data_IF_481527271571
#
_entry.id   IF_481527271571
#
_cell.length_a   1.000
_cell.length_b   1.000
_cell.length_c   1.000
_cell.angle_alpha   90.00
_cell.angle_beta   90.00
_cell.angle_gamma   90.00
#
_symmetry.space_group_name_H-M   'P 1'
#
loop_
_entity.id
_entity.type
_entity.pdbx_description
1 polymer ?
#
# COMPACT_ATOMS: atom_id res chain seq x y z
N UNK A 1 31.34 -8.28 3.47
CA UNK A 1 31.24 -7.26 3.88
C UNK A 1 30.99 -6.92 5.08
N UNK A 2 31.98 -6.10 5.65
CA UNK A 2 31.74 -6.18 6.84
C UNK A 2 30.73 -5.06 7.25
N UNK A 3 29.39 -5.47 7.72
CA UNK A 3 28.35 -4.87 8.39
C UNK A 3 28.73 -3.89 9.32
N UNK A 4 28.88 -2.97 9.94
CA UNK A 4 29.43 -1.43 10.48
C UNK A 4 28.86 -1.90 11.68
N UNK A 5 28.61 -1.55 13.04
CA UNK A 5 28.47 -1.91 14.47
C UNK A 5 27.38 -1.96 15.09
N UNK A 6 26.86 -0.39 13.75
CA UNK A 6 25.20 0.16 14.50
C UNK A 6 23.98 -0.62 13.82
N UNK A 7 24.11 -1.69 13.20
CA UNK A 7 22.97 -2.55 12.68
C UNK A 7 23.04 -3.66 13.57
N UNK A 8 23.98 -4.38 14.41
CA UNK A 8 23.89 -5.30 15.39
C UNK A 8 22.40 -5.33 16.48
N UNK A 9 22.07 -3.80 16.99
CA UNK A 9 21.48 -3.72 18.11
C UNK A 9 19.87 -3.05 17.81
N UNK A 10 19.56 -3.76 16.62
CA UNK A 10 17.93 -3.21 16.21
C UNK A 10 17.03 -4.09 17.25
N UNK A 11 16.41 -3.48 18.54
CA UNK A 11 15.79 -4.29 19.12
C UNK A 11 14.42 -3.74 18.80
N UNK A 12 13.52 -4.77 18.00
CA UNK A 12 12.44 -4.88 17.72
C UNK A 12 11.33 -4.41 18.66
N UNK A 13 11.35 -4.58 19.75
CA UNK A 13 10.48 -4.08 20.79
C UNK A 13 10.41 -2.47 20.58
N UNK A 14 11.73 -1.43 19.86
CA UNK A 14 11.50 -0.59 19.67
C UNK A 14 11.15 0.40 18.85
N UNK A 15 10.97 -0.97 17.86
CA UNK A 15 10.10 -0.31 16.41
C UNK A 15 8.65 0.19 16.73
N UNK A 16 8.50 1.10 15.60
CA UNK A 16 7.15 1.60 15.83
C UNK A 16 6.93 1.69 13.97
N UNK A 17 5.70 0.94 13.53
CA UNK A 17 4.96 2.04 12.29
C UNK A 17 4.24 2.93 12.87
N UNK A 18 4.60 4.19 12.14
CA UNK A 18 3.92 5.24 12.31
C UNK A 18 3.81 6.00 10.95
N UNK A 19 2.52 7.40 10.77
CA UNK A 19 2.08 7.69 9.93
C UNK A 19 3.25 9.29 9.65
N UNK A 20 3.26 9.20 8.62
CA UNK A 20 4.64 10.67 8.43
C UNK A 20 3.95 11.50 8.43
N UNK A 21 4.49 12.80 9.71
CA UNK A 21 3.63 13.97 10.08
C UNK A 21 4.57 15.27 9.70
N UNK A 22 6.20 14.99 9.92
CA UNK A 22 7.47 16.39 9.96
C UNK A 22 7.80 16.11 8.18
N UNK A 23 8.12 17.22 7.76
CA UNK A 23 8.74 17.05 6.69
C UNK A 23 9.95 16.25 6.68
N UNK A 24 10.77 16.50 7.68
CA UNK A 24 12.43 15.56 8.13
C UNK A 24 11.61 14.16 7.80
N UNK A 25 10.27 13.29 8.51
CA UNK A 25 9.96 12.39 7.80
C UNK A 25 9.46 11.84 6.76
N UNK A 26 8.54 12.76 5.96
CA UNK A 26 8.36 12.83 4.59
C UNK A 26 9.96 12.60 3.60
N UNK A 27 10.79 13.31 3.83
CA UNK A 27 12.08 13.21 3.24
C UNK A 27 12.75 12.19 3.52
N UNK A 28 12.81 11.09 4.50
CA UNK A 28 13.36 9.57 4.78
C UNK A 28 12.54 8.99 4.23
N UNK A 29 10.89 9.33 3.81
CA UNK A 29 10.31 8.04 3.36
C UNK A 29 10.29 8.34 1.67
N UNK A 30 10.56 9.36 1.14
CA UNK A 30 11.11 9.73 -0.01
C UNK A 30 12.18 9.33 -0.72
N UNK A 31 13.46 9.44 0.74
CA UNK A 31 14.76 8.72 0.44
C UNK A 31 14.78 7.55 0.29
N UNK A 32 13.87 7.12 1.04
CA UNK A 32 13.31 5.43 1.16
C UNK A 32 13.04 4.73 -0.03
N UNK A 33 12.10 5.52 -0.68
CA UNK A 33 11.43 5.26 -1.78
C UNK A 33 12.65 5.50 -3.18
N UNK A 34 12.96 6.22 -3.33
CA UNK A 34 14.29 6.61 -4.83
C UNK A 34 15.18 5.94 -4.21
N UNK A 35 15.88 4.91 -3.03
CA UNK A 35 16.40 4.11 -2.90
C UNK A 35 16.17 2.66 -4.36
N UNK A 36 15.48 2.51 -4.21
CA UNK A 36 15.01 1.87 -5.20
C UNK A 36 14.74 2.41 -7.15
N UNK A 37 15.66 1.58 -7.67
CA UNK A 37 15.52 2.05 -8.89
C UNK A 37 14.37 1.88 -9.66
N UNK A 38 13.11 1.03 -9.47
CA UNK A 38 11.87 0.65 -9.73
C UNK A 38 11.35 1.84 -9.24
N UNK A 39 11.22 3.29 -8.55
CA UNK A 39 10.82 4.41 -8.12
C UNK A 39 11.35 5.90 -8.74
N UNK A 40 12.98 5.45 -9.89
CA UNK A 40 12.96 6.59 -10.09
C UNK A 40 12.67 7.30 -11.26
N UNK A 41 12.04 6.64 -12.21
CA UNK A 41 10.80 7.60 -13.41
C UNK A 41 10.04 7.75 -12.82
N UNK A 42 8.96 7.60 -11.88
CA UNK A 42 8.20 7.53 -10.95
C UNK A 42 8.34 8.66 -9.85
N UNK A 43 9.83 9.41 -9.87
CA UNK A 43 10.14 10.30 -8.80
C UNK A 43 9.34 11.37 -8.39
N UNK A 44 8.58 12.28 -9.44
CA UNK A 44 7.67 13.04 -9.24
C UNK A 44 6.58 12.56 -8.84
N UNK A 45 6.04 11.52 -9.12
CA UNK A 45 4.68 10.89 -8.74
C UNK A 45 4.83 10.39 -6.88
N UNK A 46 6.06 10.02 -6.96
CA UNK A 46 5.89 9.30 -5.51
C UNK A 46 6.59 10.85 -4.53
N UNK A 47 7.48 11.61 -4.97
CA UNK A 47 6.54 13.00 -4.06
C UNK A 47 5.80 13.73 -3.79
N UNK A 48 5.09 13.46 -5.39
CA UNK A 48 3.61 13.81 -5.03
C UNK A 48 2.70 13.49 -4.18
N UNK A 49 2.80 12.22 -3.61
CA UNK A 49 2.09 11.08 -3.33
C UNK A 49 2.37 11.75 -1.97
N UNK A 50 3.84 11.68 -1.12
CA UNK A 50 4.01 12.13 0.41
C UNK A 50 4.01 13.18 0.77
N UNK A 51 4.15 14.52 -0.87
CA UNK A 51 4.32 15.76 0.12
C UNK A 51 2.99 16.46 0.25
N UNK A 52 1.96 15.72 -1.21
CA UNK A 52 0.81 16.17 -1.20
C UNK A 52 -0.14 15.39 -1.12
N UNK A 53 -0.26 14.44 -0.28
CA UNK A 53 -1.02 12.97 -0.57
C UNK A 53 -2.46 13.57 0.18
N UNK A 54 -2.80 14.45 0.55
CA UNK A 54 -4.08 15.30 0.57
C UNK A 54 -4.72 15.44 -0.42
N UNK A 55 -4.04 15.39 -1.36
CA UNK A 55 -4.77 16.31 -2.77
C UNK A 55 -5.48 14.76 -3.31
N UNK A 56 -4.42 13.66 -3.05
CA UNK A 56 -4.73 12.47 -3.64
C UNK A 56 -5.10 11.64 -2.62
N UNK A 57 -5.30 11.78 -1.79
CA UNK A 57 -6.03 10.88 -0.42
C UNK A 57 -4.90 9.87 -0.47
N UNK A 58 -3.28 10.07 -0.43
CA UNK A 58 -2.38 9.31 0.01
C UNK A 58 -1.98 9.25 1.36
N UNK A 59 -1.68 8.38 2.07
CA UNK A 59 -1.04 8.68 2.78
C UNK A 59 0.27 8.07 2.84
N UNK A 60 0.99 8.14 4.16
CA UNK A 60 2.53 7.26 4.36
C UNK A 60 2.93 6.91 5.38
N UNK A 61 3.29 5.85 5.49
CA UNK A 61 3.83 4.92 7.33
C UNK A 61 5.32 4.92 6.86
N UNK A 62 5.84 4.99 7.64
CA UNK A 62 7.42 4.45 8.29
C UNK A 62 7.57 3.30 9.07
N UNK A 63 7.99 2.76 8.84
CA UNK A 63 8.64 1.32 9.90
C UNK A 63 9.76 2.23 10.56
N UNK A 64 9.81 2.32 11.75
CA UNK A 64 11.37 3.43 12.29
C UNK A 64 11.89 2.92 13.84
N UNK A 65 12.97 3.47 14.07
CA UNK A 65 13.36 3.27 15.64
C UNK A 65 13.72 4.87 16.05
N UNK A 66 12.63 5.00 17.55
CA UNK A 66 13.18 6.16 17.85
C UNK A 66 14.38 6.58 18.30
N UNK A 67 15.15 7.25 18.01
CA UNK A 67 16.19 7.88 18.50
C UNK A 67 16.71 7.74 20.46
N UNK A 68 17.06 6.70 20.24
CA UNK A 68 17.13 6.34 21.87
C UNK A 68 17.98 7.55 22.32
N UNK A 69 17.01 8.55 23.57
CA UNK A 69 17.72 9.87 24.01
C UNK A 69 19.24 9.31 24.37
N UNK A 70 20.42 9.37 24.18
CA UNK A 70 21.67 8.73 24.75
C UNK A 70 21.56 8.84 26.00
N UNK A 71 21.94 8.30 26.72
CA UNK A 71 22.09 8.30 28.44
C UNK A 71 23.21 9.34 28.71
N UNK A 72 21.65 10.68 28.71
CA UNK A 72 22.80 12.10 29.15
C UNK A 72 24.39 11.68 30.16
N UNK A 73 25.61 11.34 29.53
CA UNK A 73 26.48 10.90 30.32
C UNK A 73 26.79 12.30 31.72
N UNK A 74 26.65 11.33 32.79
CA UNK A 74 25.72 12.01 33.92
C UNK A 74 27.20 12.83 34.17
N UNK A 75 26.28 13.83 34.46
CA UNK A 75 27.55 15.29 35.17
C UNK A 75 26.99 14.14 36.47
N UNK A 76 27.91 13.36 36.64
CA UNK A 76 28.09 12.60 38.29
C UNK A 76 28.24 13.68 38.74
N UNK A 77 27.13 14.10 39.50
CA UNK A 77 26.73 15.17 40.35
C UNK A 77 27.73 14.19 41.54
N UNK A 78 28.89 15.05 41.68
CA UNK A 78 29.52 15.17 42.38
C UNK A 78 28.92 15.72 43.63
N UNK A 79 28.22 14.46 44.51
CA UNK A 79 27.87 14.25 45.63
C UNK A 79 28.79 13.77 46.69
N UNK A 80 30.05 14.71 46.56
CA UNK A 80 31.33 14.31 47.61
C UNK A 80 31.97 15.17 47.35
N UNK A 81 31.84 15.94 48.93
CA UNK A 81 32.76 16.95 49.31
C UNK A 81 31.69 17.96 49.02
N UNK A 82 30.86 18.51 50.52
CA UNK A 82 30.63 19.94 50.73
C UNK A 82 29.41 19.33 51.68
N UNK A 83 30.31 18.59 52.82
CA UNK A 83 29.49 18.85 54.49
C UNK A 83 30.39 20.45 55.08
N UNK A 84 29.92 21.47 55.19
CA UNK A 84 30.10 22.45 55.12
C UNK A 84 29.71 23.72 55.44
N UNK A 85 28.82 24.59 56.00
CA UNK A 85 28.61 25.65 56.37
C UNK A 85 26.92 26.41 55.24
N UNK A 86 26.42 27.18 56.13
CA UNK A 86 25.50 27.92 55.93
C UNK A 86 24.35 27.85 54.78
N UNK A 87 23.44 27.91 55.62
CA UNK A 87 22.08 28.27 56.39
C UNK A 87 22.57 29.96 56.05
N UNK A 88 20.96 30.53 56.19
CA UNK A 88 20.53 31.94 56.14
C UNK A 88 20.54 32.21 54.25
N UNK A 89 19.75 33.09 54.56
CA UNK A 89 18.89 34.27 53.45
C UNK A 89 17.65 32.94 52.28
N UNK A 90 16.08 33.00 52.70
CA UNK A 90 15.37 34.03 52.96
C UNK A 90 15.14 34.79 51.93
N UNK A 91 14.22 34.25 51.36
CA UNK A 91 12.57 35.10 51.11
C UNK A 91 12.47 36.17 49.79
N UNK A 92 11.54 36.28 49.28
CA UNK A 92 10.82 36.97 48.19
C UNK A 92 11.18 36.64 47.36
N UNK A 93 9.95 35.89 45.86
CA UNK A 93 8.95 37.36 45.17
C UNK A 93 7.95 36.24 44.89
N UNK A 94 6.28 36.60 45.09
CA UNK A 94 5.38 36.19 44.82
C UNK A 94 4.77 37.90 43.79
N UNK A 95 3.92 37.74 43.03
CA UNK A 95 3.20 38.91 42.35
C UNK A 95 3.64 39.38 40.99
N UNK A 96 3.25 39.40 39.96
CA UNK A 96 2.68 40.18 39.40
C UNK A 96 2.39 39.42 38.15
N UNK A 97 1.12 39.41 37.44
CA UNK A 97 -0.01 40.29 37.46
C UNK A 97 -0.41 40.81 36.32
N UNK A 98 -1.65 40.39 35.35
CA UNK A 98 -2.76 40.87 34.38
C UNK A 98 -1.70 41.26 33.03
N UNK A 99 -2.97 40.71 32.11
CA UNK A 99 -3.82 41.09 31.02
C UNK A 99 -3.41 42.13 30.04
N UNK A 100 -3.83 41.86 28.85
CA UNK A 100 -4.35 42.65 27.99
C UNK A 100 -4.26 42.00 26.39
N UNK A 101 -6.09 42.09 25.76
CA UNK A 101 -6.53 42.97 24.96
C UNK A 101 -5.89 42.35 23.65
N UNK A 102 -6.96 41.65 22.61
CA UNK A 102 -7.94 42.14 21.74
C UNK A 102 -7.45 43.11 20.74
N UNK A 103 -7.16 42.34 19.75
CA UNK A 103 -7.49 43.35 18.39
C UNK A 103 -8.04 42.85 17.09
N UNK A 104 -8.96 42.81 16.68
CA UNK A 104 -9.62 42.50 15.47
C UNK A 104 -9.29 43.34 14.52
N UNK A 105 -8.71 42.76 13.22
CA UNK A 105 -8.60 43.36 11.97
C UNK A 105 -8.64 43.05 10.81
N UNK A 106 -9.88 43.63 10.23
CA UNK A 106 -10.32 43.36 8.55
C UNK A 106 -9.28 43.47 7.86
N UNK A 107 -9.96 42.61 6.42
CA UNK A 107 -8.85 43.01 5.47
C UNK A 107 -9.69 42.34 4.13
N UNK A 108 -10.67 43.42 3.67
CA UNK A 108 -11.61 42.80 2.40
C UNK A 108 -10.64 43.14 1.09
N UNK A 109 -11.19 42.29 0.28
CA UNK A 109 -10.95 42.87 -1.15
C UNK A 109 -9.66 42.19 -1.94
N UNK A 110 -9.62 41.73 -3.24
CA UNK A 110 -10.37 42.01 -4.18
C UNK A 110 -10.11 41.23 -5.46
N UNK A 111 -11.38 41.32 -5.82
CA UNK A 111 -11.66 39.90 -6.97
C UNK A 111 -10.38 41.36 -8.08
N UNK A 112 -9.93 40.36 -9.14
CA UNK A 112 -9.59 40.77 -10.58
C UNK A 112 -10.71 39.29 -11.81
N UNK A 113 -11.36 39.74 -12.24
CA UNK A 113 -11.76 39.05 -13.54
C UNK A 113 -10.91 39.08 -14.45
N UNK A 114 -10.71 38.47 -15.58
CA UNK A 114 -10.54 38.88 -17.34
C UNK A 114 -8.94 37.92 -17.30
N UNK A 115 -9.03 37.05 -18.89
CA UNK A 115 -9.57 37.58 -19.73
C UNK A 115 -9.34 36.28 -20.95
N UNK A 116 -10.11 36.24 -22.26
CA UNK A 116 -10.17 35.45 -23.31
C UNK A 116 -9.35 35.38 -23.81
N UNK A 117 -9.03 34.46 -24.99
CA UNK A 117 -8.98 34.63 -26.14
C UNK A 117 -7.59 33.91 -26.91
N UNK A 118 -7.26 33.07 -27.68
CA UNK A 118 -5.73 32.59 -27.85
C UNK A 118 -6.27 31.63 -28.62
N UNK A 119 -7.02 31.36 -29.53
CA UNK A 119 -6.61 29.83 -30.88
C UNK A 119 -5.26 29.88 -31.56
N UNK A 120 -4.61 28.64 -31.65
CA UNK A 120 -4.22 28.88 -33.23
C UNK A 120 -2.93 27.09 -33.18
N UNK A 121 -3.70 26.67 -34.43
CA UNK A 121 -2.64 25.36 -35.17
C UNK A 121 -2.27 23.91 -34.41
N UNK A 122 -2.37 23.14 -34.63
CA UNK A 122 -2.50 22.17 -35.89
C UNK A 122 -1.00 21.82 -36.30
N UNK A 123 -0.91 20.19 -36.27
CA UNK A 123 -0.18 19.42 -37.05
C UNK A 123 -0.50 18.06 -36.76
N UNK A 124 -0.48 17.36 -37.81
CA UNK A 124 -1.18 15.76 -38.09
C UNK A 124 0.56 15.52 -38.50
N UNK A 125 0.80 13.99 -37.58
CA UNK A 125 2.14 13.54 -38.33
C UNK A 125 1.27 11.80 -38.14
N UNK A 126 0.97 11.58 -39.65
CA UNK A 126 0.71 10.35 -39.67
C UNK A 126 1.96 9.39 -39.98
N UNK A 127 2.07 7.67 -40.01
CA UNK A 127 3.46 7.28 -39.22
C UNK A 127 3.49 6.51 -40.80
N UNK A 128 5.47 6.47 -40.59
CA UNK A 128 6.23 6.09 -41.77
C UNK A 128 7.01 4.85 -41.07
N UNK A 129 6.96 3.09 -42.43
CA UNK A 129 7.93 2.26 -42.53
C UNK A 129 8.52 1.93 -41.44
N UNK A 130 7.81 0.27 -41.67
CA UNK A 130 9.13 -0.84 -41.30
C UNK A 130 9.91 -0.98 -42.02
N UNK A 131 11.52 -1.58 -41.46
CA UNK A 131 12.08 -2.07 -41.85
C UNK A 131 12.79 -3.33 -40.87
N UNK A 132 13.02 -3.91 -40.96
CA UNK A 132 13.47 -5.46 -40.79
C UNK A 132 15.06 -5.42 -40.79
N UNK A 133 15.42 -5.24 -39.11
CA UNK A 133 16.73 -5.27 -39.13
C UNK A 133 17.49 -6.39 -37.91
N UNK A 134 17.55 -7.89 -38.41
CA UNK A 134 18.58 -8.75 -37.78
C UNK A 134 19.59 -8.67 -36.97
N UNK A 135 19.47 -8.44 -35.39
CA UNK A 135 20.47 -8.29 -34.61
C UNK A 135 21.27 -9.24 -34.48
N UNK A 136 22.44 -9.28 -34.80
CA UNK A 136 23.32 -10.35 -34.38
C UNK A 136 23.87 -11.07 -32.64
N UNK A 137 23.87 -11.68 -31.91
CA UNK A 137 23.87 -11.59 -30.73
C UNK A 137 25.90 -11.43 -30.80
N UNK A 138 25.84 -10.49 -30.16
CA UNK A 138 27.45 -9.76 -29.39
C UNK A 138 27.52 -10.58 -28.10
N UNK A 139 28.51 -11.16 -28.00
CA UNK A 139 28.42 -11.45 -26.28
C UNK A 139 29.67 -10.60 -25.35
N UNK A 140 28.92 -10.11 -24.61
CA UNK A 140 29.36 -9.10 -23.99
C UNK A 140 29.99 -9.49 -22.43
N UNK A 141 31.53 -10.15 -22.28
CA UNK A 141 32.07 -10.38 -20.66
C UNK A 141 32.34 -9.10 -20.44
N UNK A 142 32.55 -9.02 -19.07
CA UNK A 142 33.11 -7.85 -18.08
C UNK A 142 31.84 -6.86 -17.78
N UNK A 143 31.66 -6.34 -16.39
CA UNK A 143 32.41 -6.56 -15.12
C UNK A 143 31.88 -5.50 -14.29
N UNK A 144 32.36 -5.76 -12.91
CA UNK A 144 32.49 -4.50 -12.01
C UNK A 144 30.83 -4.90 -11.17
N UNK A 145 31.57 -5.84 -9.53
CA UNK A 145 30.53 -5.20 -8.27
C UNK A 145 30.38 -4.02 -8.25
N UNK A 146 30.32 -2.84 -8.76
CA UNK A 146 30.32 -1.69 -7.87
C UNK A 146 29.51 -1.54 -6.46
N UNK A 147 29.98 -1.65 -5.48
CA UNK A 147 29.68 -1.79 -3.96
C UNK A 147 29.40 -0.15 -3.58
N UNK A 148 27.82 0.27 -4.12
CA UNK A 148 27.21 1.36 -3.58
C UNK A 148 27.03 1.84 -2.10
N UNK A 149 28.02 2.54 -1.69
CA UNK A 149 28.49 3.18 -0.47
C UNK A 149 27.03 4.21 -0.34
N UNK A 150 26.12 4.12 -0.05
CA UNK A 150 25.03 5.38 0.69
C UNK A 150 26.12 5.94 1.33
N UNK A 151 26.71 6.82 0.97
CA UNK A 151 26.85 8.18 1.84
C UNK A 151 25.88 9.37 1.50
N UNK A 152 25.17 9.38 2.53
CA UNK A 152 24.21 10.29 2.43
C UNK A 152 24.95 11.54 2.57
N UNK A 153 24.07 12.65 1.74
CA UNK A 153 23.92 13.92 1.60
C UNK A 153 23.70 14.42 2.62
N UNK A 154 24.56 14.80 3.60
CA UNK A 154 23.80 16.00 4.61
C UNK A 154 23.46 16.90 4.11
N UNK A 155 22.23 17.51 3.83
CA UNK A 155 21.67 18.79 3.33
C UNK A 155 21.92 19.52 4.77
N UNK A 156 22.69 20.95 4.53
CA UNK A 156 22.73 21.38 5.76
C UNK A 156 20.85 22.51 6.21
N UNK A 157 20.59 22.19 6.74
CA UNK A 157 19.64 23.04 7.52
C UNK A 157 20.16 24.10 8.59
N UNK A 158 19.40 25.71 8.27
CA UNK A 158 20.13 26.90 9.09
C UNK A 158 19.84 26.57 10.61
N UNK A 159 20.10 27.61 11.31
CA UNK A 159 19.32 27.63 12.90
C UNK A 159 18.23 27.39 13.69
N UNK A 160 18.45 26.19 14.31
CA UNK A 160 17.03 25.73 14.50
C UNK A 160 17.01 25.59 16.31
N UNK A 161 16.07 26.37 16.33
CA UNK A 161 16.02 26.49 18.35
C UNK A 161 15.88 25.52 18.60
N UNK A 162 16.40 25.72 19.95
CA UNK A 162 16.23 24.24 21.17
C UNK A 162 16.33 22.91 20.51
N UNK A 163 17.09 22.25 20.76
CA UNK A 163 17.12 20.24 20.35
C UNK A 163 16.44 20.11 21.23
N UNK A 164 15.81 19.36 20.84
CA UNK A 164 15.17 17.69 21.68
C UNK A 164 16.58 17.23 22.27
N UNK A 165 16.52 16.85 23.12
CA UNK A 165 17.23 15.54 23.29
C UNK A 165 17.35 14.13 23.08
N UNK A 166 16.24 14.11 22.45
CA UNK A 166 15.90 12.79 21.33
C UNK A 166 17.38 12.93 20.06
N UNK A 167 18.03 11.45 19.86
CA UNK A 167 19.41 11.10 19.38
C UNK A 167 18.08 10.91 18.24
N UNK A 168 18.79 11.11 16.66
CA UNK A 168 18.21 10.96 15.62
C UNK A 168 17.43 9.82 15.63
N UNK A 169 16.11 9.61 14.66
CA UNK A 169 15.54 8.88 14.70
C UNK A 169 15.90 7.73 13.52
N UNK A 170 15.92 6.32 13.13
CA UNK A 170 16.77 5.60 12.39
C UNK A 170 15.42 4.83 11.08
N UNK A 171 15.27 5.51 10.14
CA UNK A 171 13.83 4.84 9.29
C UNK A 171 14.30 3.14 8.41
N UNK A 172 13.39 2.74 8.61
CA UNK A 172 14.21 1.26 7.99
C UNK A 172 13.47 0.59 6.83
N UNK A 173 11.77 1.37 6.75
CA UNK A 173 11.20 1.02 5.74
C UNK A 173 9.83 2.18 5.95
N UNK A 174 9.50 2.25 4.31
CA UNK A 174 8.16 3.19 4.13
C UNK A 174 7.08 2.59 3.11
N UNK A 175 6.04 3.10 3.16
CA UNK A 175 5.07 2.53 2.53
C UNK A 175 3.90 3.64 2.35
N UNK A 176 3.23 3.91 0.69
CA UNK A 176 2.67 4.96 0.63
C UNK A 176 0.79 4.28 0.00
N UNK A 177 -0.05 4.51 0.88
CA UNK A 177 -1.19 3.90 0.67
C UNK A 177 -2.21 4.89 0.32
N UNK A 178 -3.07 4.78 -0.70
CA UNK A 178 -4.25 5.66 -1.09
C UNK A 178 -5.50 4.82 -0.19
N UNK A 179 -5.98 5.79 0.53
CA UNK A 179 -7.69 5.39 1.21
C UNK A 179 -8.73 5.47 0.18
N UNK A 180 -9.30 5.04 -0.26
CA UNK A 180 -10.65 5.32 -0.71
C UNK A 180 -12.04 4.51 0.09
N UNK A 181 -13.07 5.55 -0.09
CA UNK A 181 -14.37 5.14 0.79
C UNK A 181 -15.23 4.57 -0.38
N UNK A 182 -16.01 3.71 -0.27
CA UNK A 182 -16.64 2.66 -0.80
C UNK A 182 -18.02 3.73 -1.53
N UNK A 183 -18.59 3.52 -2.45
CA UNK A 183 -19.20 4.74 -3.03
C UNK A 183 -20.51 4.39 -2.56
N UNK A 184 -21.10 3.21 -2.30
CA UNK A 184 -22.54 2.57 -1.78
C UNK A 184 -22.68 1.89 -0.63
N UNK A 185 -21.35 1.61 -0.19
CA UNK A 185 -21.66 1.00 1.13
C UNK A 185 -20.66 1.58 2.42
N UNK A 186 -20.71 1.46 3.70
CA UNK A 186 -19.92 2.23 5.09
C UNK A 186 -18.59 1.35 4.52
N UNK A 187 -17.99 2.26 5.18
CA UNK A 187 -16.17 1.58 5.28
C UNK A 187 -15.27 1.92 4.38
N UNK A 188 -14.03 1.26 3.86
CA UNK A 188 -12.95 1.69 3.42
C UNK A 188 -12.47 0.49 2.64
N UNK A 189 -11.39 1.25 1.61
CA UNK A 189 -10.72 0.41 0.87
C UNK A 189 -9.23 1.11 0.70
N UNK A 190 -8.16 0.38 0.51
CA UNK A 190 -6.63 0.72 0.59
C UNK A 190 -6.28 0.10 -0.48
N UNK A 191 -4.95 1.09 -1.47
CA UNK A 191 -4.54 0.63 -2.54
C UNK A 191 -3.11 0.94 -2.29
N UNK A 192 -2.46 -0.23 -2.08
CA UNK A 192 -0.77 -0.07 -1.63
C UNK A 192 0.00 0.44 -3.26
N UNK A 193 0.56 1.91 -2.85
CA UNK A 193 0.88 2.60 -3.99
C UNK A 193 2.74 2.19 -4.23
N UNK A 194 3.16 2.37 -2.97
CA UNK A 194 4.49 2.56 -3.14
C UNK A 194 5.16 1.90 -1.94
N UNK A 195 6.36 0.47 -1.89
CA UNK A 195 6.61 0.40 -0.87
C UNK A 195 8.08 0.17 -1.07
N UNK A 196 8.88 0.08 0.07
CA UNK A 196 10.60 0.34 -0.06
C UNK A 196 11.24 0.19 1.77
N UNK A 197 12.02 -0.95 1.68
CA UNK A 197 12.47 -1.03 2.67
C UNK A 197 14.16 -0.81 2.55
N UNK A 198 14.80 0.09 3.13
CA UNK A 198 16.38 0.20 3.18
C UNK A 198 17.11 -0.55 3.14
N UNK A 199 16.90 -2.48 3.52
CA UNK A 199 17.19 -3.49 3.81
C UNK A 199 16.19 -4.40 3.42
N UNK A 200 16.85 -5.42 2.14
CA UNK A 200 15.55 -6.19 2.16
C UNK A 200 16.15 -7.47 2.81
N UNK A 201 15.54 -8.42 3.02
CA UNK A 201 15.82 -9.91 3.22
C UNK A 201 15.41 -9.88 4.65
N UNK A 202 15.35 -8.68 5.86
CA UNK A 202 15.46 -8.60 7.64
C UNK A 202 14.53 -8.23 7.89
N UNK A 203 13.52 -8.79 7.14
CA UNK A 203 11.63 -8.79 7.92
C UNK A 203 11.04 -7.37 7.89
N UNK A 204 11.46 -6.40 7.49
CA UNK A 204 11.23 -5.07 7.93
C UNK A 204 10.08 -4.56 7.02
N UNK A 205 9.80 -5.06 5.93
CA UNK A 205 8.93 -5.26 4.97
C UNK A 205 7.63 -6.24 5.82
N UNK A 206 8.02 -6.96 5.96
CA UNK A 206 6.96 -7.60 7.21
C UNK A 206 6.51 -7.37 8.17
N UNK A 207 7.20 -6.41 9.38
CA UNK A 207 6.48 -5.89 10.36
C UNK A 207 5.65 -4.65 9.79
N UNK A 208 6.69 -3.70 8.71
CA UNK A 208 5.63 -2.34 8.28
C UNK A 208 4.08 -3.26 8.03
N UNK A 209 4.21 -4.07 7.22
CA UNK A 209 2.80 -4.42 6.70
C UNK A 209 1.83 -4.97 7.27
N UNK A 210 2.34 -5.55 8.55
CA UNK A 210 1.98 -6.21 9.77
C UNK A 210 1.12 -5.23 11.11
N UNK A 211 2.13 -3.69 11.06
CA UNK A 211 1.70 -2.71 11.95
C UNK A 211 0.57 -1.83 11.01
N UNK A 212 1.33 -1.92 9.51
CA UNK A 212 0.18 -0.83 8.90
C UNK A 212 -1.54 -1.64 8.92
N UNK A 213 -1.52 -3.16 8.59
CA UNK A 213 -2.67 -3.64 8.71
C UNK A 213 -3.36 -3.53 10.00
N UNK A 214 -2.86 -3.09 11.28
CA UNK A 214 -3.64 -2.69 12.31
C UNK A 214 -4.22 -1.81 12.24
N UNK A 215 -2.78 -0.90 12.11
CA UNK A 215 -3.75 0.54 11.71
C UNK A 215 -4.57 0.99 10.95
N UNK A 216 -4.91 0.30 9.47
CA UNK A 216 -5.84 0.35 8.70
C UNK A 216 -7.50 -0.72 9.22
N UNK A 217 -7.04 -1.53 10.06
CA UNK A 217 -8.43 -2.29 10.85
C UNK A 217 -8.72 -1.20 11.73
N UNK A 218 -8.21 -0.34 11.99
CA UNK A 218 -8.64 0.78 12.83
C UNK A 218 -9.68 1.92 12.78
N UNK A 219 -9.03 1.99 11.11
CA UNK A 219 -9.61 2.84 9.81
C UNK A 219 -11.02 2.24 9.26
N UNK A 220 -11.47 1.02 9.28
CA UNK A 220 -13.07 0.61 9.24
C UNK A 220 -12.16 0.16 7.42
N UNK A 221 -10.87 -0.30 7.28
CA UNK A 221 -10.67 -0.89 6.03
C UNK A 221 -10.83 -2.14 6.06
N UNK A 222 -11.59 -3.06 5.11
CA UNK A 222 -11.50 -4.20 4.91
C UNK A 222 -10.98 -4.74 3.99
N UNK A 223 -10.64 -4.03 2.34
CA UNK A 223 -9.90 -4.83 1.58
C UNK A 223 -8.66 -3.60 1.54
N UNK A 224 -7.76 -4.81 1.12
CA UNK A 224 -5.77 -3.94 0.85
C UNK A 224 -6.02 -4.45 -0.97
N UNK A 225 -5.34 -3.39 -1.75
CA UNK A 225 -5.17 -3.81 -3.24
C UNK A 225 -3.41 -3.33 -2.91
N UNK A 226 -3.08 -4.00 -4.23
CA UNK A 226 -1.48 -3.36 -4.67
C UNK A 226 -1.09 -3.76 -6.08
N UNK A 227 -0.58 -3.86 -6.63
CA UNK A 227 0.06 -4.56 -8.15
C UNK A 227 1.31 -4.69 -8.10
N UNK A 228 1.44 -6.12 -8.10
CA UNK A 228 2.95 -6.87 -7.96
C UNK A 228 3.74 -6.69 -8.74
N UNK A 229 5.21 -5.70 -8.48
CA UNK A 229 6.07 -5.81 -9.61
C UNK A 229 6.45 -6.91 -10.18
N UNK A 230 7.05 -7.39 -11.52
CA UNK A 230 7.20 -8.37 -12.23
C UNK A 230 7.93 -9.17 -12.06
N UNK A 231 8.99 -8.91 -10.83
CA UNK A 231 10.53 -9.31 -10.29
C UNK A 231 10.60 -10.64 -10.47
N UNK A 232 9.96 -11.26 -10.21
CA UNK A 232 9.73 -12.88 -9.36
C UNK A 232 9.79 -12.99 -7.95
N UNK A 233 10.45 -11.85 -7.36
CA UNK A 233 10.35 -11.57 -5.18
C UNK A 233 9.04 -10.58 -5.04
N UNK A 234 8.52 -9.97 -5.82
CA UNK A 234 7.56 -8.71 -5.30
C UNK A 234 6.52 -9.88 -5.07
N UNK A 235 6.04 -10.89 -6.20
CA UNK A 235 4.54 -11.57 -6.32
C UNK A 235 4.92 -13.05 -5.10
N UNK A 236 6.07 -13.37 -4.66
CA UNK A 236 6.25 -14.36 -3.91
C UNK A 236 6.09 -13.86 -2.42
N UNK A 237 6.90 -12.83 -2.18
CA UNK A 237 6.92 -12.05 -0.97
C UNK A 237 4.93 -11.36 -0.45
N UNK A 238 4.28 -10.80 -1.52
CA UNK A 238 2.63 -10.69 -1.45
C UNK A 238 1.72 -11.87 -1.24
N UNK A 239 2.35 -12.85 -1.89
CA UNK A 239 1.51 -14.07 -1.64
C UNK A 239 1.68 -14.60 -0.47
N UNK A 240 2.96 -15.06 0.17
CA UNK A 240 3.36 -15.08 1.50
C UNK A 240 2.90 -14.47 2.77
N UNK A 241 2.08 -13.28 2.20
CA UNK A 241 1.52 -12.23 3.61
C UNK A 241 -0.40 -12.39 3.11
N UNK A 242 -0.84 -13.18 2.02
CA UNK A 242 -1.93 -13.53 2.08
C UNK A 242 -2.57 -12.78 0.52
N UNK A 243 -1.96 -11.86 0.01
CA UNK A 243 -2.93 -10.73 -1.14
C UNK A 243 -2.57 -12.22 -2.47
N UNK A 244 -3.57 -12.12 -3.04
CA UNK A 244 -3.53 -13.16 -4.52
C UNK A 244 -3.89 -12.43 -5.80
N UNK A 245 -4.06 -12.62 -6.47
CA UNK A 245 -5.19 -12.35 -8.09
C UNK A 245 -6.05 -13.23 -7.52
N UNK A 246 -7.73 -12.95 -7.59
CA UNK A 246 -8.83 -13.10 -7.39
C UNK A 246 -9.77 -13.49 -8.83
N UNK A 247 -10.10 -14.63 -9.01
CA UNK A 247 -11.13 -14.35 -10.39
C UNK A 247 -12.53 -13.89 -9.94
N UNK A 248 -12.47 -13.16 -8.66
CA UNK A 248 -14.15 -12.65 -7.94
C UNK A 248 -13.13 -11.70 -7.09
N UNK A 249 -13.59 -10.25 -7.47
CA UNK A 249 -12.94 -9.64 -6.49
C UNK A 249 -13.83 -9.24 -5.26
N UNK A 250 -12.87 -9.28 -4.33
CA UNK A 250 -13.19 -7.95 -2.55
C UNK A 250 -13.79 -7.23 -2.75
N UNK A 251 -13.25 -6.23 -3.87
CA UNK A 251 -14.08 -5.16 -4.09
C UNK A 251 -15.44 -5.08 -4.72
N UNK A 252 -16.42 -4.20 -4.37
CA UNK A 252 -17.56 -4.08 -5.32
C UNK A 252 -17.46 -3.71 -6.48
N UNK A 253 -18.56 -3.85 -7.49
CA UNK A 253 -18.01 -3.91 -8.83
C UNK A 253 -17.90 -2.58 -9.19
N UNK A 254 -18.90 -1.70 -8.73
CA UNK A 254 -18.79 0.02 -8.57
C UNK A 254 -17.00 0.37 -8.20
N UNK A 255 -16.43 -0.31 -7.66
CA UNK A 255 -15.09 0.27 -7.78
C UNK A 255 -14.66 -0.46 -8.20
N UNK A 256 -14.70 -1.22 -9.30
CA UNK A 256 -13.85 -2.15 -10.21
C UNK A 256 -13.70 -1.14 -11.64
N UNK A 257 -14.42 0.11 -11.73
CA UNK A 257 -14.49 1.05 -12.72
C UNK A 257 -13.10 1.11 -13.04
N UNK A 258 -12.63 0.88 -14.41
CA UNK A 258 -10.99 1.86 -14.83
C UNK A 258 -10.85 3.14 -14.47
N UNK A 259 -9.66 3.31 -14.16
CA UNK A 259 -9.12 5.01 -13.77
C UNK A 259 -9.74 5.78 -15.16
N UNK A 260 -9.77 5.57 -16.18
CA UNK A 260 -9.77 6.44 -17.53
C UNK A 260 -11.03 6.45 -17.50
N UNK A 261 -12.12 5.99 -17.14
CA UNK A 261 -13.41 6.03 -17.00
C UNK A 261 -13.67 6.69 -15.81
N UNK A 262 -13.16 7.28 -15.38
CA UNK A 262 -13.14 7.82 -13.23
C UNK A 262 -13.13 6.95 -12.48
N UNK A 263 -12.68 5.95 -12.42
CA UNK A 263 -12.74 5.11 -11.66
C UNK A 263 -11.83 5.25 -10.06
N UNK A 264 -12.26 4.80 -9.57
CA UNK A 264 -11.38 4.84 -8.14
C UNK A 264 -9.82 4.31 -8.64
N UNK A 265 -9.60 3.32 -8.79
CA UNK A 265 -8.82 2.34 -8.41
C UNK A 265 -7.57 2.66 -9.99
N UNK A 266 -6.47 2.97 -9.33
CA UNK A 266 -4.85 3.39 -10.07
C UNK A 266 -4.66 2.12 -10.62
N UNK A 267 -4.10 1.57 -11.71
CA UNK A 267 -3.60 0.69 -12.44
C UNK A 267 -2.39 0.70 -12.01
N UNK A 268 -1.16 0.06 -11.98
CA UNK A 268 0.10 0.24 -12.22
C UNK A 268 0.88 -0.58 -13.34
N UNK A 269 1.83 -0.11 -13.84
CA UNK A 269 2.56 -0.56 -14.73
C UNK A 269 3.67 -0.78 -14.70
N UNK A 270 4.05 -1.98 -15.54
CA UNK A 270 5.55 -2.65 -15.59
C UNK A 270 6.35 -1.17 -15.92
N UNK A 271 7.85 -0.63 -15.43
CA UNK A 271 8.15 0.72 -16.12
C UNK A 271 8.93 0.45 -17.63
N UNK A 272 9.43 -1.23 -17.74
CA UNK A 272 10.28 -1.60 -18.72
C UNK A 272 9.29 -2.24 -19.97
N UNK A 273 8.28 -2.81 -19.73
CA UNK A 273 7.02 -3.35 -20.86
C UNK A 273 5.64 -2.28 -20.97
N UNK A 274 5.51 -1.85 -19.64
CA UNK A 274 4.47 -0.89 -19.97
C UNK A 274 3.28 -1.00 -19.74
N UNK A 275 3.37 -2.72 -19.02
CA UNK A 275 2.06 -3.50 -19.29
C UNK A 275 1.48 -3.35 -18.28
N UNK A 276 0.23 -3.42 -18.02
CA UNK A 276 -1.19 -3.30 -16.77
C UNK A 276 -0.49 -4.62 -15.78
N UNK A 277 0.12 -4.24 -14.85
CA UNK A 277 0.38 -5.35 -13.75
C UNK A 277 -0.70 -6.01 -13.32
N UNK A 278 -0.63 -7.18 -12.52
CA UNK A 278 -1.90 -7.97 -12.13
C UNK A 278 -2.50 -7.18 -11.05
N UNK A 279 -3.77 -7.54 -10.81
CA UNK A 279 -4.35 -6.69 -9.38
C UNK A 279 -4.22 -7.55 -8.25
N UNK A 280 -4.42 -7.62 -7.14
CA UNK A 280 -4.11 -8.25 -5.90
C UNK A 280 -4.51 -7.93 -5.18
N UNK A 281 -5.35 -8.64 -4.01
CA UNK A 281 -6.13 -8.15 -3.18
C UNK A 281 -6.10 -8.84 -1.80
N UNK A 282 -6.26 -8.60 -0.78
CA UNK A 282 -6.34 -9.25 0.34
C UNK A 282 -7.64 -8.45 1.34
N UNK A 283 -8.45 -9.42 1.77
CA UNK A 283 -9.21 -9.08 3.04
C UNK A 283 -8.85 -8.90 3.99
N UNK A 284 -8.64 -7.99 5.27
CA UNK A 284 -7.94 -7.69 6.44
C UNK A 284 -8.90 -7.62 7.73
N UNK A 285 -10.03 -7.30 7.65
CA UNK A 285 -11.35 -7.49 8.36
C UNK A 285 -12.12 -8.97 8.13
N UNK A 286 -12.39 -9.46 8.95
CA UNK A 286 -13.06 -10.84 8.59
C UNK A 286 -12.84 -11.94 9.28
N UNK A 287 -13.12 -12.81 9.96
CA UNK A 287 -12.79 -13.79 11.12
C UNK A 287 -11.77 -14.84 9.81
N UNK A 288 -11.07 -15.55 9.92
CA UNK A 288 -10.12 -16.62 9.29
C UNK A 288 -10.20 -16.79 8.28
N UNK A 289 -10.19 -16.17 7.22
CA UNK A 289 -10.59 -16.79 5.78
C UNK A 289 -10.63 -18.00 5.21
N UNK A 290 -9.93 -18.76 6.17
CA UNK A 290 -10.42 -20.26 5.75
C UNK A 290 -11.91 -20.56 6.08
N UNK A 291 -13.05 -19.93 6.55
CA UNK A 291 -14.53 -20.69 6.34
C UNK A 291 -14.86 -20.21 4.89
N UNK A 292 -14.40 -19.50 3.94
CA UNK A 292 -15.31 -19.27 2.60
C UNK A 292 -14.52 -20.03 1.46
N UNK A 293 -13.24 -20.61 1.82
CA UNK A 293 -13.10 -21.03 0.66
C UNK A 293 -13.16 -22.52 0.38
N UNK A 294 -13.79 -23.29 1.71
CA UNK A 294 -13.99 -24.35 1.47
C UNK A 294 -15.22 -25.59 1.32
N UNK A 295 -16.57 -24.23 1.92
CA UNK A 295 -18.19 -24.17 1.88
C UNK A 295 -19.19 -23.13 1.76
N UNK A 296 -18.36 -22.14 0.63
CA UNK A 296 -19.28 -21.08 0.62
C UNK A 296 -20.26 -21.87 -0.71
N UNK A 297 -19.94 -22.94 -1.44
CA UNK A 297 -21.05 -23.56 -2.42
C UNK A 297 -22.10 -24.37 -1.53
N UNK A 298 -21.63 -24.84 -0.51
CA UNK A 298 -22.43 -25.81 0.75
C UNK A 298 -23.33 -24.69 1.70
N UNK A 299 -22.82 -23.64 1.83
CA UNK A 299 -23.26 -22.73 2.87
C UNK A 299 -24.22 -22.24 2.55
N UNK A 300 -24.33 -21.43 0.91
CA UNK A 300 -25.42 -20.92 -0.02
C UNK A 300 -26.09 -21.81 -0.10
N UNK A 301 -25.83 -23.37 -0.70
CA UNK A 301 -26.80 -24.57 -0.90
C UNK A 301 -27.76 -24.84 0.24
N UNK A 302 -27.00 -24.98 1.90
CA UNK A 302 -28.07 -24.93 2.92
C UNK A 302 -28.98 -23.86 3.25
N UNK A 303 -28.43 -22.71 2.82
CA UNK A 303 -29.32 -21.40 3.43
C UNK A 303 -30.83 -21.62 2.16
N UNK A 304 -30.29 -21.78 1.06
CA UNK A 304 -31.23 -22.09 0.24
C UNK A 304 -32.16 -23.81 0.06
N UNK A 305 -31.56 -24.42 0.40
CA UNK A 305 -32.61 -26.07 0.75
C UNK A 305 -32.92 -25.49 2.34
N UNK A 306 -32.44 -24.89 3.39
CA UNK A 306 -33.22 -24.38 4.42
C UNK A 306 -34.71 -23.47 4.26
N UNK A 307 -35.23 -23.66 2.84
CA UNK A 307 -36.58 -22.06 2.57
C UNK A 307 -36.60 -20.65 2.80
N UNK A 308 -35.24 -20.57 3.42
CA UNK A 308 -35.06 -18.90 4.35
C UNK A 308 -35.19 -18.02 2.65
N UNK A 309 -36.21 -17.63 2.04
CA UNK A 309 -36.53 -17.04 1.05
C UNK A 309 -36.69 -15.46 1.78
N UNK A 310 -35.31 -14.46 2.17
CA UNK A 310 -35.31 -13.71 2.85
C UNK A 310 -36.93 -12.47 2.48
N UNK A 311 -37.55 -12.25 3.32
CA UNK A 311 -38.46 -11.51 3.20
C UNK A 311 -38.25 -9.93 2.47
N UNK A 312 -38.87 -9.68 1.42
CA UNK A 312 -38.17 -8.44 0.48
C UNK A 312 -39.20 -7.72 1.45
N UNK A 313 -39.07 -6.77 2.67
CA UNK A 313 -39.45 -6.18 2.76
C UNK A 313 -39.66 -5.03 2.31
N UNK A 314 -40.93 -4.57 1.70
CA UNK A 314 -41.55 -3.34 0.73
C UNK A 314 -41.17 -2.12 2.19
N UNK A 315 -39.99 -1.43 1.61
CA UNK A 315 -39.58 -0.35 2.63
C UNK A 315 -40.35 1.25 2.27
N UNK A 316 -40.91 0.97 3.47
CA UNK A 316 -41.32 2.16 3.94
C UNK A 316 -41.11 3.82 3.39
N UNK A 317 -41.58 4.86 2.81
CA UNK A 317 -41.41 6.01 1.85
C UNK A 317 -41.64 6.86 3.19
N UNK A 318 -40.46 6.14 3.90
CA UNK A 318 -40.00 8.19 5.13
C UNK A 318 -39.22 7.57 6.40
N UNK A 319 -38.17 6.99 6.14
CA UNK A 319 -37.05 6.86 6.46
C UNK A 319 -36.01 7.81 7.00
N UNK A 320 -36.12 8.56 7.98
CA UNK A 320 -35.17 10.06 8.37
C UNK A 320 -34.00 9.33 7.42
N UNK A 321 -33.15 9.99 6.84
CA UNK A 321 -32.15 9.60 6.58
C UNK A 321 -30.84 10.17 7.28
N UNK A 322 -30.38 8.53 8.36
CA UNK A 322 -29.43 8.74 8.82
C UNK A 322 -28.34 9.43 8.06
N UNK A 323 -27.55 10.26 8.53
CA UNK A 323 -26.27 11.01 8.06
C UNK A 323 -25.23 9.61 7.97
N UNK A 324 -24.77 9.24 7.18
CA UNK A 324 -24.12 8.43 7.42
C UNK A 324 -23.08 8.84 8.32
N UNK A 325 -22.74 7.58 8.94
CA UNK A 325 -21.97 8.19 10.03
C UNK A 325 -20.42 8.82 9.44
N UNK A 326 -20.04 9.69 9.17
CA UNK A 326 -18.69 10.42 8.71
C UNK A 326 -17.59 9.19 8.90
N UNK A 327 -16.96 8.97 8.16
CA UNK A 327 -15.68 7.71 8.71
C UNK A 327 -14.73 8.21 8.85
N UNK A 328 -14.67 8.18 10.24
CA UNK A 328 -13.66 8.91 11.52
C UNK A 328 -12.08 8.40 10.69
N UNK A 329 -12.03 9.22 9.96
CA UNK A 329 -10.34 9.14 9.34
C UNK A 329 -9.27 9.24 10.72
N UNK A 330 -8.25 8.54 10.85
CA UNK A 330 -7.38 8.54 12.18
C UNK A 330 -6.40 9.77 12.12
N UNK A 331 -6.25 10.89 12.48
CA UNK A 331 -5.57 12.35 12.73
C UNK A 331 -4.14 11.51 12.67
N UNK A 332 -3.19 11.39 11.95
CA UNK A 332 -1.87 11.22 11.69
C UNK A 332 -1.08 10.87 13.01
N UNK A 333 -1.23 11.66 14.03
CA UNK A 333 -0.76 11.84 15.37
C UNK A 333 -1.10 10.27 16.28
N UNK A 334 -2.64 9.80 16.12
CA UNK A 334 -3.03 8.35 16.37
C UNK A 334 -2.48 7.65 15.47
N UNK A 335 -1.72 7.26 14.32
CA UNK A 335 -1.78 6.31 13.41
C UNK A 335 -0.55 5.87 13.15
N UNK A 336 -0.19 4.98 14.43
CA UNK A 336 0.79 4.58 14.89
C UNK A 336 1.07 3.43 16.09
N UNK A 337 1.63 2.46 15.70
CA UNK A 337 1.71 1.14 16.77
C UNK A 337 3.24 0.37 16.94
N UNK A 338 3.35 0.32 17.81
CA UNK A 338 4.73 0.05 18.76
C UNK A 338 4.42 -0.77 19.98
N UNK A 339 5.84 -1.31 19.94
CA UNK A 339 6.11 -2.04 21.18
C UNK A 339 4.83 -3.90 20.96
N UNK A 340 4.06 -4.22 22.13
CA UNK A 340 3.64 -5.50 22.29
C UNK A 340 2.58 -5.90 21.18
N UNK A 341 1.50 -4.75 20.68
CA UNK A 341 0.67 -4.67 19.10
C UNK A 341 1.05 -4.92 18.46
N UNK A 342 2.15 -4.12 18.11
CA UNK A 342 2.82 -4.32 16.64
C UNK A 342 4.16 -5.75 16.93
N UNK A 343 4.45 -6.37 17.89
CA UNK A 343 5.20 -7.60 17.82
C UNK A 343 3.94 -9.10 17.69
N UNK A 344 2.86 -8.60 18.11
CA UNK A 344 1.55 -9.53 18.06
C UNK A 344 1.15 -9.67 16.74
N UNK A 345 1.14 -8.49 16.30
CA UNK A 345 0.81 -8.68 14.28
C UNK A 345 1.68 -9.10 13.74
N UNK A 346 2.80 -8.91 13.76
CA UNK A 346 4.16 -9.19 13.13
C UNK A 346 4.22 -10.71 13.03
N UNK A 347 4.04 -11.78 14.44
CA UNK A 347 4.08 -13.08 14.95
C UNK A 347 2.86 -13.63 14.08
N UNK A 348 1.88 -13.23 14.27
CA UNK A 348 0.60 -13.61 13.69
C UNK A 348 0.40 -13.17 11.99
N UNK A 349 1.09 -12.72 11.33
CA UNK A 349 1.58 -11.94 10.09
C UNK A 349 2.44 -13.82 9.62
N UNK A 350 3.79 -13.82 10.31
CA UNK A 350 4.47 -14.87 10.29
C UNK A 350 3.89 -15.95 10.21
N UNK A 351 3.39 -16.36 11.36
CA UNK A 351 2.22 -17.71 11.49
C UNK A 351 1.91 -17.84 9.99
N UNK A 352 1.19 -16.84 9.14
CA UNK A 352 0.47 -16.74 8.40
C UNK A 352 1.15 -17.46 7.00
N UNK A 353 2.19 -16.54 6.61
CA UNK A 353 3.16 -17.33 6.10
C UNK A 353 4.01 -18.66 5.95
N UNK A 354 3.99 -18.68 7.50
CA UNK A 354 4.80 -20.46 7.76
C UNK A 354 3.61 -21.51 6.96
N UNK A 355 2.18 -21.20 7.47
CA UNK A 355 1.24 -22.17 6.96
C UNK A 355 1.55 -21.93 5.50
N UNK A 356 1.30 -20.63 4.98
CA UNK A 356 1.45 -20.53 3.80
C UNK A 356 2.43 -21.23 2.65
N UNK A 357 3.56 -21.50 3.09
CA UNK A 357 4.91 -21.79 2.52
C UNK A 357 4.73 -23.03 3.10
N UNK A 358 4.22 -23.74 4.00
CA UNK A 358 3.96 -25.38 4.19
C UNK A 358 3.05 -25.77 3.10
N UNK A 359 1.84 -24.98 2.95
CA UNK A 359 1.10 -25.57 1.20
C UNK A 359 1.59 -25.53 0.54
N UNK A 360 2.75 -24.68 0.15
CA UNK A 360 3.41 -24.51 -1.39
C UNK A 360 4.44 -25.82 -1.31
N UNK A 361 4.77 -26.11 -0.22
CA UNK A 361 6.08 -27.39 -0.41
C UNK A 361 5.37 -28.51 0.12
N UNK A 362 4.42 -28.63 0.55
CA UNK A 362 3.11 -30.05 0.65
C UNK A 362 3.62 -30.71 -0.57
N UNK A 363 4.02 -31.93 -0.72
CA UNK A 363 3.87 -32.75 -1.84
C UNK A 363 2.59 -32.92 -2.73
N UNK A 364 2.55 -32.35 -3.87
CA UNK A 364 1.26 -32.57 -4.40
C UNK A 364 0.64 -33.74 -4.22
N UNK A 365 -0.47 -34.09 -3.19
CA UNK A 365 -0.61 -35.25 -2.71
C UNK A 365 -0.74 -36.13 -3.80
N UNK A 366 -0.33 -37.31 -4.02
CA UNK A 366 -0.06 -38.12 -5.58
C UNK A 366 -1.61 -38.33 -5.67
N UNK A 367 -2.18 -37.73 -6.37
CA UNK A 367 -3.90 -37.68 -6.86
C UNK A 367 -3.82 -39.42 -6.99
N UNK A 368 -4.33 -40.02 -6.01
CA UNK A 368 -4.25 -41.56 -6.17
C UNK A 368 -5.05 -41.51 -7.38
N UNK A 369 -4.38 -42.24 -8.41
CA UNK A 369 -4.63 -43.39 -8.89
C UNK A 369 -5.32 -44.74 -8.34
N UNK A 370 -6.71 -44.19 -7.15
CA UNK A 370 -7.18 -45.16 -6.94
C UNK A 370 -8.66 -45.45 -8.30
N UNK A 371 -8.14 -47.02 -8.30
CA UNK A 371 -8.91 -46.95 -9.74
C UNK A 371 -10.14 -47.36 -9.72
N UNK A 372 -11.14 -46.45 -10.90
CA UNK A 372 -11.91 -47.36 -11.56
C UNK A 372 -11.79 -47.79 -12.66
N UNK A 373 -10.60 -48.70 -12.10
CA UNK A 373 -10.79 -49.96 -13.34
C UNK A 373 -11.82 -51.19 -13.01
N UNK A 374 -12.73 -51.23 -12.45
CA UNK A 374 -13.89 -52.09 -12.20
C UNK A 374 -15.11 -51.16 -12.88
N UNK A 375 -15.48 -51.62 -13.78
CA UNK A 375 -16.69 -51.43 -14.25
C UNK A 375 -17.08 -50.67 -15.53
N UNK A 376 -16.75 -50.98 -16.67
CA UNK A 376 -16.86 -50.57 -17.75
C UNK A 376 -17.64 -52.42 -18.30
N UNK A 377 -18.88 -52.32 -17.84
CA UNK A 377 -19.67 -53.66 -18.41
C UNK A 377 -20.53 -52.74 -20.06
N UNK A 378 -19.80 -53.71 -20.30
CA UNK A 378 -20.43 -53.63 -22.11
C UNK A 378 -21.83 -52.82 -22.26
N UNK A 379 -22.01 -51.81 -22.87
CA UNK A 379 -23.28 -51.79 -23.60
C UNK A 379 -22.43 -50.61 -24.90
N UNK A 380 -23.14 -52.09 -25.97
CA UNK A 380 -22.70 -51.51 -27.12
C UNK A 380 -24.20 -50.95 -27.87
N UNK A 381 -23.92 -49.88 -27.83
CA UNK A 381 -25.27 -49.39 -28.56
C UNK A 381 -24.11 -48.71 -30.20
N UNK A 382 -25.58 -49.45 -31.12
CA UNK A 382 -25.01 -49.45 -32.39
C UNK A 382 -25.62 -48.19 -33.41
N UNK A 383 -26.03 -47.41 -33.77
CA UNK A 383 -26.17 -46.42 -35.03
C UNK A 383 -25.48 -45.04 -34.74
N UNK A 384 -25.35 -44.08 -35.86
CA UNK A 384 -25.69 -44.55 -37.44
C UNK A 384 -24.84 -43.05 -37.33
N UNK A 385 -24.50 -43.35 -38.64
CA UNK A 385 -23.68 -41.90 -39.41
C UNK A 385 -24.81 -41.23 -40.07
N UNK A 386 -24.85 -40.01 -39.82
CA UNK A 386 -25.16 -38.62 -40.23
C UNK A 386 -24.41 -37.65 -40.63
N UNK A 387 -23.52 -37.61 -41.87
CA UNK A 387 -23.10 -36.83 -42.48
C UNK A 387 -23.62 -35.72 -42.93
N UNK A 388 -23.62 -34.48 -42.42
CA UNK A 388 -24.28 -33.26 -43.03
C UNK A 388 -22.80 -32.64 -43.40
N UNK A 389 -23.20 -32.19 -44.97
CA UNK A 389 -22.40 -31.67 -45.72
C UNK A 389 -22.40 -29.62 -45.29
N UNK A 390 -21.42 -29.54 -46.03
CA UNK A 390 -20.83 -27.21 -45.92
C UNK A 390 -22.05 -27.26 -46.34
N UNK A 391 -21.53 -25.71 -45.82
CA UNK A 391 -22.27 -24.61 -46.45
C UNK A 391 -21.34 -23.22 -46.09
N UNK A 392 -20.65 -22.43 -46.83
CA UNK A 392 -19.86 -21.37 -46.75
C UNK A 392 -20.37 -20.75 -47.12
N UNK A 393 -21.04 -19.42 -46.07
CA UNK A 393 -21.45 -18.59 -46.04
C UNK A 393 -20.55 -17.10 -45.97
N UNK A 394 -21.03 -16.62 -47.56
CA UNK A 394 -20.66 -15.24 -47.76
C UNK A 394 -19.71 -14.27 -46.90
N UNK A 395 -18.61 -14.02 -47.71
CA UNK A 395 -17.86 -12.55 -47.75
C UNK A 395 -18.89 -11.48 -47.60
N UNK A 396 -19.40 -10.61 -46.70
CA UNK A 396 -19.60 -9.40 -47.10
C UNK A 396 -18.57 -7.79 -47.32
N UNK A 397 -18.07 -7.66 -48.06
CA UNK A 397 -17.01 -6.12 -48.55
C UNK A 397 -18.06 -5.18 -48.69
N UNK A 398 -18.06 -4.44 -47.21
CA UNK A 398 -18.62 -3.05 -47.23
C UNK A 398 -17.73 -1.93 -47.39
N UNK A 399 -17.08 -1.78 -48.34
CA UNK A 399 -16.57 -0.37 -48.44
C UNK A 399 -17.15 1.15 -47.83
N UNK A 400 -16.84 1.45 -47.11
CA UNK A 400 -16.95 3.05 -46.99
C UNK A 400 -16.22 3.87 -47.09
N UNK A 401 -16.57 4.55 -48.14
CA UNK A 401 -15.78 6.43 -48.93
C UNK A 401 -15.87 6.99 -47.69
N UNK A 402 -14.92 7.42 -47.05
CA UNK A 402 -14.90 8.67 -46.13
C UNK A 402 -14.13 9.65 -47.74
N UNK A 403 -15.12 10.91 -48.09
CA UNK A 403 -14.88 12.29 -48.80
C UNK A 403 -14.28 13.00 -47.58
N UNK A 404 -12.94 13.64 -47.97
CA UNK A 404 -12.33 14.65 -46.68
C UNK A 404 -13.16 16.03 -47.38
N UNK A 405 -13.49 16.40 -46.25
CA UNK A 405 -14.12 18.71 -46.63
C UNK A 405 -13.58 19.19 -45.68
#
# INVERSE_FOLDING_TARGET
>A
GCLGPALTQISLEHLEVKEVESTAEKDAAYSLHLSKNTFYEERGLVEFRIYSGELCQCRTWVLVQPGMASPTPGLARFNGLSGGLNSLVGGLNALTGAALADASGLGAGTSVAGGSSGSRGGAAAAPGGAVGGRARASGGRRGGRGGWSCRGVSVAHGPVTRKSAAGPSTYFAAVTVRINNYKNRQGRWAQILNMSTRRERHGFGTMLIAGLEELLKVEDIDVVVLYPAENGRAPQFWASLGFGAHEVSFLPDEELVPHDQGGPLLPEFDTGSLIVLPRWEKRITGGPQGALDGDSAASAAAAAAAGYTRPVAKRGRGGRRRTAASHRTLPPSKSRVSGEPLLRAHEALMGSRARHKARQHAPAHPQGLTGSAAARRTATVVGEASEVALAPSQLCVGGVVHEVG
#
